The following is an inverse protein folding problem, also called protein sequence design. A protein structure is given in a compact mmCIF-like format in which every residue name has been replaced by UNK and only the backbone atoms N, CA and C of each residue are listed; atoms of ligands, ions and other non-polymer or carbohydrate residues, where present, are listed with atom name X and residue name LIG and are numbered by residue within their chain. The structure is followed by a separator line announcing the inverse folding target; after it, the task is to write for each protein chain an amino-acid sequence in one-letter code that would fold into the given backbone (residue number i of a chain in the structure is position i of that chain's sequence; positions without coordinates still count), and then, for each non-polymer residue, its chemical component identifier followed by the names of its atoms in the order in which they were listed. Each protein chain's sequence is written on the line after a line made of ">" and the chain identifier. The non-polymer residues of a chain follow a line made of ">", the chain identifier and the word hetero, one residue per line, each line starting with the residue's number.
data_IF_449460997343
#
_entry.id   IF_449460997343
#
_cell.length_a   1.000
_cell.length_b   1.000
_cell.length_c   1.000
_cell.angle_alpha   90.00
_cell.angle_beta   90.00
_cell.angle_gamma   90.00
#
_symmetry.space_group_name_H-M   'P 1'
#
loop_
_entity.id
_entity.type
_entity.pdbx_description
1 polymer ?
#
# COMPACT_ATOMS: atom_id res chain seq x y z
N UNK A 1 29.13 0.74 -12.28
CA UNK A 1 28.52 1.33 -13.10
C UNK A 1 27.65 2.25 -12.97
N UNK A 2 27.86 3.24 -13.47
CA UNK A 2 26.97 4.85 -13.13
C UNK A 2 25.44 5.06 -13.35
N UNK A 3 24.88 5.35 -12.31
CA UNK A 3 23.92 5.62 -12.57
C UNK A 3 23.28 6.67 -13.38
N UNK A 4 22.37 6.18 -14.59
CA UNK A 4 21.92 7.34 -15.27
C UNK A 4 21.08 8.16 -14.98
N UNK A 5 21.00 9.40 -15.12
CA UNK A 5 20.28 10.53 -14.45
C UNK A 5 19.37 11.46 -15.27
N UNK A 6 19.52 11.01 -16.85
CA UNK A 6 18.79 11.78 -17.40
C UNK A 6 18.27 11.13 -18.75
N UNK A 7 17.25 11.00 -19.34
CA UNK A 7 17.07 10.47 -20.48
C UNK A 7 17.31 11.41 -21.74
N UNK A 8 17.74 10.76 -22.92
CA UNK A 8 17.87 11.71 -24.07
C UNK A 8 16.46 11.94 -24.55
N UNK A 9 16.26 12.84 -26.23
CA UNK A 9 15.12 13.12 -26.51
C UNK A 9 14.79 12.02 -27.13
N UNK A 10 15.84 11.21 -28.21
CA UNK A 10 15.52 10.18 -28.77
C UNK A 10 14.56 8.83 -27.67
N UNK A 11 15.20 8.75 -26.79
CA UNK A 11 14.35 7.75 -25.63
C UNK A 11 13.22 8.03 -24.57
N UNK A 12 12.67 9.39 -24.84
CA UNK A 12 11.59 10.03 -24.90
C UNK A 12 10.13 9.74 -25.52
N UNK A 13 10.95 10.17 -26.42
CA UNK A 13 9.80 9.84 -28.46
C UNK A 13 9.73 8.42 -28.35
N UNK A 14 10.57 7.73 -28.05
CA UNK A 14 10.32 5.88 -28.27
C UNK A 14 9.56 5.50 -27.50
N UNK A 15 9.84 6.20 -26.02
CA UNK A 15 8.70 6.13 -25.10
C UNK A 15 7.37 6.29 -25.07
N UNK A 16 7.10 7.89 -25.72
CA UNK A 16 5.52 7.78 -26.19
C UNK A 16 4.92 6.84 -27.12
N UNK A 17 6.16 6.65 -28.21
CA UNK A 17 5.57 5.60 -29.25
C UNK A 17 5.03 4.23 -29.11
N UNK A 18 5.69 3.91 -28.35
CA UNK A 18 5.81 2.44 -26.86
C UNK A 18 4.81 2.66 -26.41
N UNK A 19 4.37 3.85 -25.98
CA UNK A 19 2.66 4.29 -24.98
C UNK A 19 1.92 3.45 -25.96
N UNK A 20 2.00 4.53 -27.02
CA UNK A 20 0.94 4.88 -28.27
C UNK A 20 0.91 3.47 -28.38
N UNK A 21 1.62 2.19 -28.83
CA UNK A 21 1.47 1.15 -29.20
C UNK A 21 1.15 0.16 -28.05
N UNK A 22 0.65 0.51 -27.49
CA UNK A 22 -0.04 0.07 -26.01
C UNK A 22 0.89 -0.68 -25.19
N UNK A 23 1.91 -0.62 -24.97
CA UNK A 23 3.01 -0.67 -24.11
C UNK A 23 2.86 -0.11 -22.49
N UNK A 24 2.31 -0.94 -21.41
CA UNK A 24 2.10 -0.62 -20.16
C UNK A 24 3.25 0.68 -19.89
N UNK A 25 3.03 1.59 -19.21
CA UNK A 25 4.11 1.91 -18.30
C UNK A 25 5.06 1.44 -17.75
N UNK A 26 4.51 0.94 -16.64
CA UNK A 26 5.54 0.04 -15.69
C UNK A 26 6.29 -1.34 -16.16
N UNK A 27 6.04 -1.97 -17.38
CA UNK A 27 7.24 -2.08 -18.38
C UNK A 27 8.09 -1.93 -18.77
N UNK A 28 7.63 -0.70 -19.08
CA UNK A 28 8.42 0.55 -19.39
C UNK A 28 9.48 0.73 -18.98
N UNK A 29 9.24 1.77 -17.46
CA UNK A 29 9.99 1.64 -16.36
C UNK A 29 10.80 0.79 -15.82
N UNK A 30 10.47 -0.94 -15.77
CA UNK A 30 11.39 -2.00 -15.32
C UNK A 30 12.31 -2.20 -16.17
N UNK A 31 12.02 -1.74 -17.62
CA UNK A 31 13.31 -2.07 -18.48
C UNK A 31 14.04 -0.73 -18.38
N UNK A 32 13.51 0.26 -18.29
CA UNK A 32 14.70 1.58 -17.79
C UNK A 32 15.53 1.00 -16.75
N UNK A 33 15.07 1.10 -15.36
CA UNK A 33 15.73 0.62 -14.40
C UNK A 33 16.99 -0.91 -14.50
N UNK A 34 16.27 -1.83 -15.44
CA UNK A 34 17.09 -3.13 -15.71
C UNK A 34 18.27 -2.28 -16.89
N UNK A 35 18.14 -1.42 -17.60
CA UNK A 35 19.39 -0.40 -17.95
C UNK A 35 19.93 0.65 -17.12
N UNK A 36 19.81 0.42 -16.06
CA UNK A 36 20.51 1.50 -15.37
C UNK A 36 20.11 2.52 -15.13
N UNK A 37 18.70 3.25 -15.55
CA UNK A 37 18.39 4.03 -15.01
C UNK A 37 18.03 4.20 -13.54
N UNK A 38 18.24 5.58 -12.87
CA UNK A 38 17.92 5.95 -11.37
C UNK A 38 16.02 5.54 -11.46
N UNK A 39 15.69 4.33 -10.10
CA UNK A 39 14.22 3.95 -10.66
C UNK A 39 13.49 5.34 -10.39
N UNK A 40 13.74 6.17 -9.36
CA UNK A 40 12.77 7.36 -9.17
C UNK A 40 12.28 7.98 -10.60
N UNK A 41 13.95 8.06 -11.08
CA UNK A 41 13.82 9.11 -12.49
C UNK A 41 13.03 8.57 -13.58
N UNK A 42 12.95 7.15 -13.88
CA UNK A 42 12.38 6.38 -15.03
C UNK A 42 11.37 6.44 -14.24
N UNK A 43 10.41 6.27 -12.83
CA UNK A 43 8.96 6.09 -13.17
C UNK A 43 8.51 7.55 -12.88
N UNK A 44 8.97 8.70 -12.37
CA UNK A 44 8.87 9.59 -12.42
C UNK A 44 8.66 10.05 -13.89
N UNK A 45 9.36 10.31 -14.72
CA UNK A 45 9.82 10.74 -16.36
C UNK A 45 8.45 9.80 -16.88
N UNK A 46 8.27 8.76 -16.18
CA UNK A 46 6.81 8.34 -17.17
C UNK A 46 5.91 8.14 -16.84
N UNK A 47 5.81 9.21 -15.89
CA UNK A 47 4.75 9.94 -15.20
C UNK A 47 4.53 11.49 -15.98
N UNK A 48 5.63 11.89 -15.66
CA UNK A 48 6.00 13.30 -16.23
C UNK A 48 5.01 13.28 -18.20
N UNK A 49 5.58 11.78 -18.83
CA UNK A 49 5.02 11.55 -19.98
C UNK A 49 3.91 11.65 -20.81
N UNK A 50 3.24 10.47 -19.29
CA UNK A 50 1.49 10.38 -19.87
C UNK A 50 0.94 11.07 -18.92
N UNK A 51 1.32 12.41 -18.52
CA UNK A 51 0.53 13.38 -18.35
C UNK A 51 -1.07 13.58 -18.33
N UNK A 52 -1.52 12.98 -17.47
CA UNK A 52 -3.29 12.92 -17.59
C UNK A 52 -3.64 12.45 -18.58
N UNK A 53 -3.02 12.15 -19.61
CA UNK A 53 -3.76 11.49 -20.90
C UNK A 53 -4.11 9.95 -20.87
N UNK A 54 -5.32 10.00 -21.09
CA UNK A 54 -5.31 7.95 -21.16
C UNK A 54 -5.20 7.16 -22.27
N UNK A 55 -3.90 6.38 -21.84
CA UNK A 55 -2.99 6.08 -22.94
C UNK A 55 -4.11 4.49 -22.85
N UNK A 56 -5.15 4.18 -24.36
CA UNK A 56 -5.28 3.00 -24.83
C UNK A 56 -4.34 2.14 -24.60
N UNK A 57 -4.30 1.19 -23.70
CA UNK A 57 -3.11 0.10 -24.38
C UNK A 57 -3.33 -1.44 -24.39
N UNK A 58 -3.23 -1.92 -25.51
CA UNK A 58 -3.92 -3.14 -26.62
C UNK A 58 -2.82 -4.56 -25.99
N UNK A 59 -3.26 -4.55 -24.59
CA UNK A 59 -2.90 -5.82 -23.64
C UNK A 59 -3.76 -6.20 -22.60
N UNK A 60 -4.64 -7.21 -22.54
CA UNK A 60 -5.53 -7.75 -22.41
C UNK A 60 -7.26 -6.97 -22.28
N UNK A 61 -8.01 -7.69 -23.13
CA UNK A 61 -9.02 -7.25 -22.78
C UNK A 61 -9.47 -7.84 -21.02
N UNK A 62 -8.98 -7.19 -19.91
CA UNK A 62 -9.36 -6.84 -18.80
C UNK A 62 -10.48 -6.96 -18.68
N UNK A 63 -11.97 -7.48 -18.41
CA UNK A 63 -12.75 -7.16 -18.12
C UNK A 63 -12.92 -5.16 -16.99
N UNK A 64 -12.87 -4.57 -17.83
CA UNK A 64 -12.71 -3.16 -16.80
C UNK A 64 -13.48 -3.43 -15.38
N UNK A 65 -12.61 -3.19 -14.23
CA UNK A 65 -13.21 -3.01 -12.97
C UNK A 65 -13.87 -2.80 -12.23
N UNK A 66 -15.29 -3.60 -12.13
CA UNK A 66 -16.51 -2.73 -12.00
C UNK A 66 -16.35 -1.91 -10.14
N UNK A 67 -16.14 -0.59 -10.26
CA UNK A 67 -16.13 -0.30 -9.55
C UNK A 67 -17.44 -0.29 -8.29
N UNK A 68 -17.11 0.18 -7.13
CA UNK A 68 -18.17 -0.31 -5.73
C UNK A 68 -17.59 0.52 -4.82
N UNK A 69 -19.02 0.99 -3.74
CA UNK A 69 -18.28 2.00 -2.56
C UNK A 69 -18.35 0.75 -1.89
N UNK A 70 -17.20 0.56 -0.82
CA UNK A 70 -16.95 -0.42 -0.03
C UNK A 70 -18.03 0.10 1.38
N UNK A 71 -18.63 -0.44 2.38
CA UNK A 71 -19.17 0.25 3.38
C UNK A 71 -18.75 1.36 4.66
N UNK A 72 -17.51 1.00 4.58
CA UNK A 72 -16.76 2.62 5.27
C UNK A 72 -16.93 3.52 4.58
N UNK A 73 -17.14 3.67 3.34
CA UNK A 73 -17.54 4.58 1.66
C UNK A 73 -18.82 5.22 2.29
N UNK A 74 -19.46 4.72 3.15
CA UNK A 74 -20.80 5.02 3.52
C UNK A 74 -21.24 5.97 4.85
N UNK A 75 -20.04 6.38 5.56
CA UNK A 75 -19.82 6.44 6.50
C UNK A 75 -19.62 8.20 6.94
N UNK A 76 -20.01 8.52 5.64
CA UNK A 76 -19.98 10.17 5.97
C UNK A 76 -18.18 10.70 6.25
N UNK A 77 -18.44 11.91 6.52
CA UNK A 77 -16.77 12.81 6.69
C UNK A 77 -16.52 12.18 8.47
N UNK A 78 -17.10 11.72 9.28
CA UNK A 78 -16.73 11.36 10.43
C UNK A 78 -17.44 10.04 10.95
N UNK A 79 -16.22 9.22 10.88
CA UNK A 79 -16.64 7.75 11.72
C UNK A 79 -17.10 7.80 12.97
N UNK A 80 -17.89 7.00 13.95
CA UNK A 80 -17.75 7.22 15.24
C UNK A 80 -17.53 5.72 15.68
N UNK A 81 -16.31 5.46 16.44
CA UNK A 81 -16.20 3.90 17.28
C UNK A 81 -16.58 3.87 18.25
N UNK A 82 -17.00 2.97 19.20
CA UNK A 82 -17.26 3.40 20.50
C UNK A 82 -16.19 4.11 21.25
N UNK A 83 -14.86 4.30 20.80
CA UNK A 83 -13.97 5.03 21.57
C UNK A 83 -13.06 6.42 21.08
N UNK A 84 -13.41 6.28 19.65
CA UNK A 84 -13.13 7.96 19.05
C UNK A 84 -13.71 7.76 17.60
N UNK A 85 -13.35 9.54 17.42
CA UNK A 85 -14.38 10.22 15.88
C UNK A 85 -12.80 9.90 15.51
N UNK A 86 -13.14 9.17 14.04
CA UNK A 86 -12.35 9.37 13.31
C UNK A 86 -12.48 10.33 12.03
N UNK A 87 -11.60 11.43 11.59
CA UNK A 87 -12.55 12.09 10.31
C UNK A 87 -11.79 11.76 9.70
N UNK A 88 -12.56 12.11 8.07
CA UNK A 88 -12.26 11.53 6.55
C UNK A 88 -11.81 12.01 6.32
N UNK A 89 -10.33 13.02 6.26
CA UNK A 89 -9.66 14.15 5.73
C UNK A 89 -10.16 14.41 3.79
N UNK A 90 -9.59 13.23 3.23
CA UNK A 90 -9.97 13.05 1.79
C UNK A 90 -10.50 11.65 1.18
N UNK A 91 -10.90 11.28 0.19
CA UNK A 91 -11.20 10.31 -0.59
C UNK A 91 -11.00 10.50 -1.99
N UNK A 92 -10.72 9.32 -2.55
CA UNK A 92 -10.71 8.62 -3.97
C UNK A 92 -11.28 8.03 -4.02
N UNK A 93 -12.03 7.66 -5.32
CA UNK A 93 -13.47 7.06 -5.86
C UNK A 93 -12.55 5.61 -6.29
N UNK A 94 -11.37 5.91 -7.25
CA UNK A 94 -10.99 4.91 -7.90
C UNK A 94 -9.72 5.46 -8.25
N UNK A 95 -8.38 4.51 -7.48
CA UNK A 95 -8.73 3.14 -6.63
C UNK A 95 -9.99 4.16 -5.17
N UNK A 96 -10.51 2.94 -4.84
CA UNK A 96 -11.12 3.31 -3.50
C UNK A 96 -10.30 3.80 -2.66
N UNK A 97 -9.73 4.93 -1.65
CA UNK A 97 -8.75 5.56 -1.02
C UNK A 97 -9.37 6.04 0.10
N UNK A 98 -9.40 6.15 1.35
CA UNK A 98 -9.63 7.10 2.71
C UNK A 98 -8.66 7.21 3.00
N UNK A 99 -8.66 8.77 3.46
CA UNK A 99 -6.97 9.35 4.52
C UNK A 99 -7.83 9.26 5.69
N UNK A 100 -7.78 9.12 6.61
CA UNK A 100 -8.41 9.07 8.32
C UNK A 100 -6.98 9.62 8.92
N UNK A 101 -7.68 10.94 10.02
CA UNK A 101 -7.11 11.45 11.15
C UNK A 101 -7.76 11.34 12.05
N UNK A 102 -7.26 10.79 13.44
CA UNK A 102 -7.16 10.54 14.37
C UNK A 102 -7.83 8.84 14.77
N UNK A 103 -7.15 8.39 14.08
CA UNK A 103 -7.59 6.85 14.22
C UNK A 103 -6.65 6.09 15.70
N UNK A 104 -5.21 6.69 16.06
CA UNK A 104 -4.78 6.26 17.14
C UNK A 104 -4.13 7.18 18.02
N UNK A 105 -4.15 7.45 19.03
CA UNK A 105 -3.43 8.54 19.89
C UNK A 105 -1.76 8.67 19.47
N UNK A 106 -1.60 9.53 20.18
CA UNK A 106 0.09 9.89 20.23
C UNK A 106 0.81 9.00 21.33
N UNK A 107 -0.06 8.46 22.53
CA UNK A 107 0.52 7.86 23.33
C UNK A 107 0.18 6.45 22.65
N UNK A 108 -0.93 5.77 22.14
CA UNK A 108 -1.11 4.56 21.18
C UNK A 108 -0.12 4.67 20.31
N UNK A 109 0.33 5.45 19.36
CA UNK A 109 1.13 5.37 18.30
C UNK A 109 2.65 4.81 19.10
N UNK A 110 2.83 5.42 19.95
CA UNK A 110 4.43 5.23 20.86
C UNK A 110 4.42 3.81 21.58
N UNK A 111 2.80 3.68 22.15
CA UNK A 111 2.78 2.25 22.93
C UNK A 111 3.00 1.11 21.80
N UNK A 112 3.24 1.33 20.42
CA UNK A 112 2.84 0.35 19.73
C UNK A 112 3.98 0.00 19.25
N UNK A 113 5.50 1.66 18.90
CA UNK A 113 6.25 1.18 18.79
C UNK A 113 7.46 0.82 19.89
N UNK A 114 6.74 1.01 21.28
CA UNK A 114 7.90 0.72 22.06
C UNK A 114 7.60 -1.14 22.53
N UNK A 115 6.64 -1.60 22.00
CA UNK A 115 6.21 -3.11 22.53
C UNK A 115 6.65 -3.75 21.06
N UNK A 116 6.65 -3.40 19.66
CA UNK A 116 7.48 -3.75 18.44
C UNK A 116 8.81 -3.93 18.31
N UNK A 117 9.50 -2.48 18.66
CA UNK A 117 11.30 -2.50 18.64
C UNK A 117 11.93 -3.41 18.98
N UNK A 118 11.87 -4.03 19.83
CA UNK A 118 12.83 -4.96 20.14
C UNK A 118 12.46 -6.62 19.44
N UNK A 119 10.84 -6.69 18.98
CA UNK A 119 10.55 -8.24 17.89
C UNK A 119 10.43 -7.69 16.71
N UNK A 120 11.31 -6.22 15.87
CA UNK A 120 11.46 -6.39 14.38
C UNK A 120 12.61 -6.98 14.06
N UNK A 121 12.54 -7.79 13.02
CA UNK A 121 13.36 -8.99 12.21
C UNK A 121 13.29 -7.86 10.91
N UNK A 122 14.25 -7.81 9.70
CA UNK A 122 14.58 -7.85 8.66
C UNK A 122 13.17 -8.73 7.39
N UNK A 123 12.48 -7.38 7.29
CA UNK A 123 11.42 -8.00 6.43
C UNK A 123 11.23 -9.12 5.27
N UNK A 124 10.99 -9.84 4.86
CA UNK A 124 11.07 -10.77 3.90
C UNK A 124 9.76 -10.56 2.83
N UNK A 125 9.77 -10.55 1.64
CA UNK A 125 8.28 -10.95 0.72
C UNK A 125 8.27 -12.05 0.23
N UNK A 126 6.87 -12.45 -0.06
CA UNK A 126 6.64 -13.66 -0.61
C UNK A 126 6.44 -13.74 -1.97
N UNK A 127 7.75 -14.71 -2.46
CA UNK A 127 8.18 -15.29 -3.79
C UNK A 127 6.99 -15.15 -5.04
N UNK A 128 6.32 -14.10 -5.84
CA UNK A 128 5.55 -14.41 -7.02
C UNK A 128 5.10 -16.10 -7.47
N UNK A 129 6.43 -16.43 -7.82
CA UNK A 129 6.81 -17.57 -8.83
C UNK A 129 6.62 -18.69 -7.81
N UNK A 130 7.58 -19.25 -7.10
CA UNK A 130 8.25 -20.10 -5.81
C UNK A 130 7.06 -20.05 -4.48
N UNK A 131 6.41 -19.08 -4.38
CA UNK A 131 5.21 -19.00 -2.86
C UNK A 131 6.38 -18.74 -1.63
N UNK A 132 7.91 -18.71 -1.68
CA UNK A 132 8.67 -18.72 -0.31
C UNK A 132 8.93 -17.22 0.34
N UNK A 133 9.22 -17.15 1.37
CA UNK A 133 9.38 -15.68 1.96
C UNK A 133 11.02 -15.85 2.12
N UNK A 134 11.43 -14.65 1.18
CA UNK A 134 12.74 -14.07 1.03
C UNK A 134 13.23 -12.92 1.08
N UNK A 135 14.31 -12.97 1.99
CA UNK A 135 14.76 -11.54 2.24
C UNK A 135 14.79 -10.96 0.25
N UNK A 136 14.47 -9.23 -0.14
CA UNK A 136 13.97 -9.06 -0.91
C UNK A 136 14.78 -7.81 -1.45
N UNK A 137 15.68 -7.18 -2.54
CA UNK A 137 16.14 -5.67 -2.56
C UNK A 137 14.68 -5.05 -2.93
N UNK A 138 13.70 -5.27 -3.08
CA UNK A 138 13.11 -4.36 -2.84
C UNK A 138 11.38 -4.05 -1.91
N UNK A 139 11.95 -4.62 -0.57
CA UNK A 139 11.05 -4.32 0.66
C UNK A 139 12.79 -4.19 1.53
N UNK A 140 13.02 -3.10 2.31
CA UNK A 140 14.23 -2.99 2.97
C UNK A 140 13.78 -2.94 4.29
N UNK A 141 12.93 -2.63 4.93
CA UNK A 141 12.17 -2.28 6.18
C UNK A 141 12.32 -3.45 7.10
N UNK A 142 12.38 -3.42 8.74
CA UNK A 142 12.44 -4.28 9.45
C UNK A 142 10.76 -4.09 10.27
N UNK A 143 10.17 -5.28 10.27
CA UNK A 143 8.86 -5.62 10.80
C UNK A 143 8.83 -7.12 11.69
N UNK A 144 7.78 -7.31 12.15
CA UNK A 144 7.09 -8.36 13.96
C UNK A 144 5.56 -8.03 12.94
N UNK A 145 5.20 -8.95 13.40
CA UNK A 145 3.54 -9.40 13.85
C UNK A 145 2.99 -9.72 15.40
N UNK A 146 1.88 -9.17 15.33
CA UNK A 146 1.28 -9.24 16.58
C UNK A 146 0.20 -10.39 16.30
N UNK A 147 -0.04 -11.64 17.40
CA UNK A 147 -0.89 -12.54 16.97
C UNK A 147 -2.48 -11.64 17.39
N UNK A 148 -3.61 -12.37 16.58
CA UNK A 148 -4.47 -11.42 17.34
C UNK A 148 -4.96 -11.60 18.66
N UNK A 149 -5.31 -10.41 18.93
CA UNK A 149 -5.83 -9.39 20.26
C UNK A 149 -4.66 -10.09 21.77
N UNK A 150 -3.41 -10.58 20.91
CA UNK A 150 -2.26 -10.71 21.57
C UNK A 150 -2.09 -10.38 23.15
N UNK A 151 -2.65 -9.08 23.49
CA UNK A 151 -2.89 -8.20 24.39
C UNK A 151 -4.10 -7.42 24.49
N UNK A 152 -4.40 -7.38 25.72
CA UNK A 152 -5.55 -6.22 25.61
C UNK A 152 -5.16 -5.17 24.80
N UNK A 153 -4.05 -4.17 25.03
CA UNK A 153 -3.87 -3.08 24.34
C UNK A 153 -4.17 -3.54 23.12
N UNK A 154 -3.38 -4.32 22.12
CA UNK A 154 -4.20 -4.97 20.80
C UNK A 154 -5.19 -5.24 20.33
N UNK A 155 -5.96 -5.79 21.48
CA UNK A 155 -7.53 -6.10 21.10
C UNK A 155 -8.30 -5.11 21.02
N UNK A 156 -8.15 -4.00 21.98
CA UNK A 156 -8.19 -2.69 21.98
C UNK A 156 -8.40 -1.95 20.51
N UNK A 157 -7.26 -2.06 19.37
CA UNK A 157 -7.23 -1.26 18.73
C UNK A 157 -8.04 -2.27 17.95
N UNK A 158 -7.86 -3.85 17.33
CA UNK A 158 -7.96 -4.70 16.67
C UNK A 158 -9.85 -4.11 16.60
N UNK A 159 -10.44 -3.97 17.59
CA UNK A 159 -11.77 -3.64 17.88
C UNK A 159 -11.81 -2.30 17.17
N UNK A 160 -11.50 -1.33 17.65
CA UNK A 160 -11.78 -0.06 16.38
C UNK A 160 -11.62 -0.46 14.97
N UNK A 161 -10.23 -1.09 14.59
CA UNK A 161 -10.64 -1.50 13.40
C UNK A 161 -11.63 -2.58 12.86
N UNK A 162 -12.17 -2.93 13.37
CA UNK A 162 -13.41 -4.07 13.16
C UNK A 162 -14.87 -2.27 13.00
N UNK A 163 -14.74 -1.52 13.90
CA UNK A 163 -15.82 -0.89 13.76
C UNK A 163 -15.40 0.28 12.80
N UNK A 164 -14.26 0.84 12.02
CA UNK A 164 -13.97 1.41 11.26
C UNK A 164 -14.07 0.64 9.97
N UNK A 165 -13.87 -0.80 9.48
CA UNK A 165 -13.80 -1.10 8.52
C UNK A 165 -14.90 -1.71 8.58
N UNK A 166 -16.00 -1.76 8.81
CA UNK A 166 -16.98 -2.96 9.09
C UNK A 166 -16.75 -4.60 9.17
N UNK A 167 -15.81 -4.92 8.80
CA UNK A 167 -14.71 -6.45 9.13
C UNK A 167 -14.67 -6.98 10.27
N UNK A 168 -15.49 -7.79 10.71
CA UNK A 168 -15.07 -8.53 11.61
C UNK A 168 -13.54 -8.94 12.05
N UNK A 169 -12.93 -9.05 13.39
CA UNK A 169 -11.84 -8.70 13.77
C UNK A 169 -10.97 -10.38 13.16
N UNK A 170 -11.62 -11.22 13.33
CA UNK A 170 -10.93 -12.73 12.41
C UNK A 170 -11.14 -12.84 10.90
N UNK A 171 -11.19 -11.71 10.43
CA UNK A 171 -11.56 -11.61 9.10
C UNK A 171 -9.82 -10.93 9.08
N UNK A 172 -9.23 -10.18 10.09
CA UNK A 172 -8.02 -9.70 9.84
C UNK A 172 -6.98 -10.62 10.07
N UNK A 173 -5.86 -10.09 9.39
CA UNK A 173 -4.74 -10.96 9.79
C UNK A 173 -4.01 -10.04 11.06
N UNK A 174 -3.09 -10.89 11.64
CA UNK A 174 -2.22 -9.97 12.58
C UNK A 174 -1.65 -9.13 12.47
N UNK A 175 -1.98 -7.68 13.27
CA UNK A 175 -1.13 -6.59 13.30
C UNK A 175 0.06 -6.55 12.99
N UNK A 176 0.79 -5.87 11.71
CA UNK A 176 2.14 -5.81 10.97
C UNK A 176 2.75 -4.69 11.57
N UNK A 177 3.97 -4.58 12.40
CA UNK A 177 4.55 -3.13 12.52
C UNK A 177 6.22 -3.52 11.59
N UNK A 178 6.18 -2.32 11.23
CA UNK A 178 7.32 -1.55 10.13
C UNK A 178 8.13 -1.12 10.79
N UNK A 179 9.02 -0.73 10.22
CA UNK A 179 9.90 0.49 10.71
C UNK A 179 11.03 0.78 9.43
N UNK A 180 11.12 1.58 8.61
CA UNK A 180 12.13 2.21 7.54
C UNK A 180 12.96 3.19 8.26
N UNK A 181 14.58 3.46 7.65
CA UNK A 181 15.50 4.02 8.44
C UNK A 181 15.53 4.76 7.08
N UNK A 182 16.30 6.35 7.26
CA UNK A 182 16.48 6.58 6.16
C UNK A 182 17.32 5.91 5.11
N UNK A 183 16.72 6.09 3.73
CA UNK A 183 16.81 5.37 2.40
C UNK A 183 16.03 4.08 2.38
N UNK A 184 15.70 3.36 3.50
CA UNK A 184 14.96 2.37 3.27
C UNK A 184 13.53 2.73 2.53
N UNK A 185 12.98 1.43 1.50
CA UNK A 185 11.71 1.83 0.85
C UNK A 185 10.90 0.17 1.14
N UNK A 186 9.71 0.89 0.09
CA UNK A 186 9.08 -0.39 -0.59
C UNK A 186 8.30 -0.18 -1.33
N UNK A 187 9.00 -1.08 -2.63
CA UNK A 187 8.57 -1.30 -4.16
C UNK A 187 7.35 -1.35 -4.33
N UNK A 188 6.61 -0.35 -5.53
CA UNK A 188 5.57 -0.95 -6.26
C UNK A 188 5.25 -2.24 -6.06
N UNK A 189 3.97 -2.87 -4.94
CA UNK A 189 3.35 -3.67 -5.11
C UNK A 189 1.80 -3.67 -5.19
N UNK A 190 1.19 -4.96 -4.93
CA UNK A 190 -0.07 -5.34 -4.55
C UNK A 190 -0.56 -5.93 -3.59
N UNK A 191 -1.51 -5.91 -2.09
CA UNK A 191 -1.54 -5.93 -1.14
C UNK A 191 -2.55 -7.59 -1.39
N UNK A 192 -3.36 -7.25 -2.39
CA UNK A 192 -3.89 -8.96 -2.58
C UNK A 192 -2.89 -9.87 -3.18
N UNK A 193 -3.30 -10.93 -3.34
CA UNK A 193 -2.45 -11.79 -3.68
C UNK A 193 -2.64 -12.44 -5.33
N UNK A 194 -1.94 -12.68 -6.14
CA UNK A 194 -2.24 -13.46 -7.18
C UNK A 194 -3.23 -14.55 -7.57
N UNK A 195 -4.11 -14.41 -8.14
CA UNK A 195 -5.63 -15.46 -8.39
C UNK A 195 -4.89 -17.04 -8.30
N UNK A 196 -4.05 -17.48 -8.31
CA UNK A 196 -3.55 -19.06 -8.11
C UNK A 196 -2.76 -18.98 -7.47
N UNK A 197 -3.05 -17.84 -5.90
CA UNK A 197 -1.80 -17.88 -4.83
C UNK A 197 -2.64 -17.95 -3.67
N UNK A 198 -4.58 -17.48 -3.92
CA UNK A 198 -5.22 -17.26 -2.83
C UNK A 198 -5.83 -18.97 -1.99
N UNK A 199 -5.35 -18.81 -0.82
CA UNK A 199 -5.49 -19.95 0.16
C UNK A 199 -7.38 -19.53 0.82
N UNK A 200 -7.76 -20.50 0.52
CA UNK A 200 -9.24 -20.12 1.10
C UNK A 200 -9.59 -20.72 1.96
N UNK A 201 -8.70 -21.70 2.66
CA UNK A 201 -8.42 -22.12 4.25
C UNK A 201 -8.08 -21.14 5.04
N UNK A 202 -7.69 -20.10 4.43
CA UNK A 202 -6.90 -19.21 5.68
C UNK A 202 -7.57 -17.24 4.99
N UNK A 203 -8.51 -17.61 4.91
CA UNK A 203 -9.86 -16.54 4.52
C UNK A 203 -9.76 -16.02 3.51
N UNK A 204 -9.18 -16.78 2.52
CA UNK A 204 -9.24 -16.02 0.38
C UNK A 204 -8.64 -15.32 0.87
N UNK A 205 -9.23 -14.04 -0.64
CA UNK A 205 -8.61 -12.93 -1.01
C UNK A 205 -8.36 -11.77 -0.25
N UNK A 206 -7.38 -11.03 0.18
CA UNK A 206 -7.07 -9.51 0.42
C UNK A 206 -8.18 -8.80 -0.01
N UNK A 207 -8.78 -8.00 0.57
CA UNK A 207 -9.53 -7.05 0.16
C UNK A 207 -9.42 -5.85 0.27
N UNK A 208 -8.80 -5.36 1.22
CA UNK A 208 -8.57 -4.12 1.95
C UNK A 208 -7.60 -3.84 2.71
N UNK A 209 -6.59 -2.97 2.75
CA UNK A 209 -6.06 -2.58 3.60
C UNK A 209 -6.02 -1.22 4.37
N UNK A 210 -5.65 -1.21 6.08
CA UNK A 210 -5.65 0.00 6.97
C UNK A 210 -3.95 -0.04 7.27
N UNK A 211 -3.78 0.74 6.34
CA UNK A 211 -2.02 1.40 7.11
C UNK A 211 -2.31 2.49 8.03
N UNK A 212 -1.83 2.20 9.27
CA UNK A 212 -1.57 3.52 9.99
C UNK A 212 -0.38 3.87 10.13
N UNK A 213 -0.07 5.33 10.20
CA UNK A 213 1.13 6.19 10.28
C UNK A 213 1.50 6.36 12.02
N UNK A 214 2.70 5.92 12.26
CA UNK A 214 2.82 5.84 13.93
C UNK A 214 3.71 6.72 14.57
N UNK A 215 4.63 7.65 13.25
CA UNK A 215 5.36 8.32 13.58
C UNK A 215 4.86 9.95 12.39
N UNK A 216 5.19 11.12 12.53
CA UNK A 216 5.67 12.06 12.17
C UNK A 216 6.93 11.86 11.23
N UNK A 217 7.10 11.76 9.72
CA UNK A 217 8.62 11.43 8.51
C UNK A 217 8.98 13.13 8.40
N UNK A 218 10.06 13.03 8.90
CA UNK A 218 10.86 14.56 8.12
C UNK A 218 10.83 15.31 6.75
N UNK A 219 11.07 14.11 6.15
CA UNK A 219 11.21 13.87 4.54
C UNK A 219 11.08 12.92 4.04
N UNK A 220 10.18 12.64 3.28
CA UNK A 220 10.14 11.16 2.15
C UNK A 220 9.05 10.26 3.22
N UNK A 221 8.93 9.07 2.81
CA UNK A 221 8.23 7.76 3.05
C UNK A 221 6.81 7.49 3.12
N UNK A 222 6.20 8.61 1.80
CA UNK A 222 5.09 8.91 1.38
C UNK A 222 4.59 7.46 0.90
N UNK A 223 3.43 7.26 1.05
CA UNK A 223 2.73 5.87 0.73
C UNK A 223 1.88 6.61 -0.95
N UNK A 224 2.51 6.12 -1.58
CA UNK A 224 2.58 6.89 -3.37
C UNK A 224 1.89 5.61 -3.86
N UNK A 225 0.36 6.20 -4.86
CA UNK A 225 -0.86 4.76 -5.25
C UNK A 225 -0.14 5.84 -6.71
N UNK A 226 0.80 5.28 -7.99
CA UNK A 226 1.24 5.83 -8.97
C UNK A 226 -0.07 6.33 -9.98
N UNK A 227 -0.86 5.34 -10.11
CA UNK A 227 -1.60 5.31 -11.41
C UNK A 227 -2.99 5.95 -10.72
N UNK A 228 -3.24 6.41 -9.44
CA UNK A 228 -3.72 7.31 -8.88
C UNK A 228 -3.81 8.67 -8.98
N UNK A 229 -2.31 8.84 -9.27
CA UNK A 229 -1.52 10.12 -9.10
C UNK A 229 -1.76 10.64 -7.65
N UNK A 230 -1.67 9.72 -6.36
CA UNK A 230 -2.24 10.14 -5.64
C UNK A 230 -0.81 9.88 -4.37
N UNK A 231 -0.71 10.76 -3.40
CA UNK A 231 0.75 10.65 -2.25
C UNK A 231 0.45 10.76 -0.87
N UNK A 232 0.25 9.86 0.00
CA UNK A 232 -0.38 10.17 1.37
C UNK A 232 1.09 10.25 2.09
N UNK A 233 1.31 11.55 3.00
CA UNK A 233 2.06 12.23 3.69
C UNK A 233 1.93 11.49 5.18
N UNK A 234 2.89 10.33 5.40
CA UNK A 234 2.98 10.11 6.82
C UNK A 234 2.98 11.04 7.89
N UNK A 235 1.66 10.96 8.68
CA UNK A 235 1.05 11.97 9.93
C UNK A 235 0.77 11.21 10.86
N UNK A 236 1.55 11.39 11.80
CA UNK A 236 1.43 10.47 13.04
C UNK A 236 -0.30 9.92 13.85
N UNK A 237 -0.54 8.86 14.35
CA UNK A 237 -1.83 8.73 14.26
C UNK A 237 -2.73 8.41 13.39
N UNK A 238 -2.66 9.10 12.29
CA UNK A 238 -3.95 8.96 10.91
C UNK A 238 -3.42 7.31 10.09
N UNK A 239 -4.01 7.26 9.38
CA UNK A 239 -4.08 5.83 8.37
C UNK A 239 -5.03 6.14 7.40
N UNK A 240 -4.28 5.52 5.81
CA UNK A 240 -4.68 5.27 5.26
C UNK A 240 -5.75 3.90 4.44
N UNK A 241 -7.26 3.91 4.21
CA UNK A 241 -7.33 2.92 3.92
C UNK A 241 -7.74 2.53 2.66
N UNK A 242 -7.77 1.84 1.71
CA UNK A 242 -7.89 1.45 0.53
C UNK A 242 -8.14 -0.25 0.22
N UNK A 243 -9.51 0.09 -0.74
CA UNK A 243 -10.20 -1.04 -1.14
C UNK A 243 -9.72 -1.94 -2.65
N UNK A 244 -9.65 -2.75 -2.60
CA UNK A 244 -9.59 -3.39 -4.16
C UNK A 244 -9.63 -4.50 -4.46
N UNK A 245 -10.87 -4.90 -3.88
CA UNK A 245 -11.59 -6.23 -4.66
C UNK A 245 -13.86 -5.41 -4.68
N UNK A 246 -13.87 -6.09 -5.40
CA UNK A 246 -15.40 -5.79 -5.77
C UNK A 246 -16.39 -6.99 -5.28
N UNK A 247 -17.15 -7.37 -5.23
CA UNK A 247 -17.96 -8.72 -5.20
C UNK A 247 -18.78 -9.29 -6.26
N UNK A 248 -17.86 -9.45 -7.52
CA UNK A 248 -17.09 -9.93 -8.73
C UNK A 248 -15.87 -10.70 -8.21
N UNK A 249 -15.45 -10.50 -7.33
CA UNK A 249 -14.05 -11.15 -6.98
C UNK A 249 -13.15 -10.52 -8.10
N UNK A 250 -13.11 -9.52 -8.19
CA UNK A 250 -12.29 -8.25 -9.18
C UNK A 250 -11.25 -7.84 -8.27
N UNK A 251 -10.46 -8.08 -8.96
CA UNK A 251 -8.87 -7.14 -8.34
C UNK A 251 -8.56 -5.68 -9.10
N UNK A 252 -8.48 -4.58 -8.12
CA UNK A 252 -8.23 -3.01 -8.74
C UNK A 252 -6.48 -3.18 -8.51
N UNK A 253 -6.52 -3.11 -10.25
CA UNK A 253 -4.85 -2.83 -10.66
C UNK A 253 -4.43 -1.60 -10.43
N UNK A 254 -5.40 -0.64 -10.39
CA UNK A 254 -4.92 1.00 -9.78
C UNK A 254 -4.94 1.23 -8.03
N UNK A 255 -4.93 0.42 -7.38
CA UNK A 255 -4.65 -0.27 -5.74
C UNK A 255 -3.00 -0.49 -5.65
N UNK A 256 -2.13 -0.44 -7.05
CA UNK A 256 -0.91 -0.47 -7.08
C UNK A 256 -0.21 0.39 -6.38
N UNK A 257 0.39 0.44 -5.07
CA UNK A 257 1.39 1.65 -4.26
C UNK A 257 2.66 0.92 -3.81
N UNK A 258 3.30 1.91 -3.36
CA UNK A 258 4.26 1.96 -2.46
C UNK A 258 5.00 3.30 -1.88
N UNK A 259 6.02 2.42 -0.71
CA UNK A 259 6.41 3.41 0.27
C UNK A 259 7.83 4.07 -0.26
N UNK A 260 7.72 5.03 -0.75
CA UNK A 260 9.03 5.93 -1.32
C UNK A 260 9.99 6.05 0.02
N UNK A 261 11.29 5.80 -0.54
CA UNK A 261 12.07 6.67 0.86
C UNK A 261 12.00 7.07 1.61
N UNK A 262 12.46 6.74 2.87
CA UNK A 262 12.54 8.04 3.74
C UNK A 262 13.52 8.70 3.99
N UNK A 263 13.79 10.29 3.24
CA UNK A 263 14.87 11.10 3.07
C UNK A 263 15.62 11.45 4.25
N UNK A 264 14.71 11.66 5.75
CA UNK A 264 15.21 12.68 6.74
C UNK A 264 14.45 11.80 7.76
N UNK A 265 14.47 11.46 8.86
CA UNK A 265 14.26 10.75 10.61
C UNK A 265 14.01 9.43 10.02
N UNK A 266 13.04 8.41 10.80
CA UNK A 266 12.63 7.51 10.02
C UNK A 266 11.06 7.20 9.97
N UNK A 267 10.23 6.20 9.55
CA UNK A 267 9.27 5.32 9.11
C UNK A 267 9.02 4.39 10.05
N UNK A 268 7.53 4.68 11.09
CA UNK A 268 6.87 3.50 11.38
C UNK A 268 5.39 3.51 11.27
N UNK A 269 5.06 2.48 10.77
CA UNK A 269 3.93 1.83 10.33
C UNK A 269 3.03 0.61 10.82
N UNK A 270 1.94 0.84 11.15
CA UNK A 270 1.38 -0.58 11.37
C UNK A 270 0.28 -1.13 10.10
N UNK A 271 0.35 -2.02 9.97
CA UNK A 271 -0.45 -2.58 8.65
C UNK A 271 -1.54 -4.33 9.28
N UNK A 272 -3.14 -3.35 9.02
CA UNK A 272 -4.09 -4.34 8.89
C UNK A 272 -4.32 -4.95 7.81
N UNK A 273 -3.84 -6.05 7.57
CA UNK A 273 -5.03 -6.74 6.05
C UNK A 273 -6.09 -6.98 6.43
N UNK A 274 -7.48 -7.42 5.60
CA UNK A 274 -8.53 -7.51 5.71
C UNK A 274 -8.82 -8.75 4.45
N UNK A 275 -9.16 -10.00 5.39
CA UNK A 275 -9.38 -11.19 4.14
C UNK A 275 -11.41 -11.18 4.17
N UNK A 276 -11.44 -11.12 2.98
CA UNK A 276 -12.96 -12.04 2.42
C UNK A 276 -13.79 -12.60 3.51
N UNK A 277 -13.00 -13.62 3.78
CA UNK A 277 -13.19 -14.50 4.82
C UNK A 277 -12.60 -14.49 6.02
N UNK A 278 -13.07 -15.36 7.25
CA UNK A 278 -12.73 -15.59 8.49
C UNK A 278 -10.93 -16.35 8.06
N UNK A 279 -10.27 -16.19 8.96
CA UNK A 279 -8.80 -16.97 8.84
C UNK A 279 -8.85 -17.80 9.77
N UNK A 280 -9.55 -17.65 10.98
CA UNK A 280 -9.33 -18.68 12.25
C UNK A 280 -11.17 -18.91 12.74
#
# INVERSE_FOLDING_TARGET
>A
MGTIKQMSGELRDWIIETLRSGVSPVVIADGLVKKGFNPRYAYESLFQIVGNEAIQTTGFEDAQYQYETPEIGRKGNTIYTNDREIKVLSKVEKPFILHLDNVLSAEECEQLISLSSARLKPSKVVDSVTGEERVAPGRTSKGMYYSLMENSFIAKLEKRFEEITTYPIEHGEGLQVLNYSAGEEYKAHFDYFPTNKVDHSKGGQRIATLLLYLNDVEEGGETVFPKAGVSIVPKKGSAVYFHYTNSMGQVDRMSVHSSIPVIRGEKWVATKWIRESKIY
#
